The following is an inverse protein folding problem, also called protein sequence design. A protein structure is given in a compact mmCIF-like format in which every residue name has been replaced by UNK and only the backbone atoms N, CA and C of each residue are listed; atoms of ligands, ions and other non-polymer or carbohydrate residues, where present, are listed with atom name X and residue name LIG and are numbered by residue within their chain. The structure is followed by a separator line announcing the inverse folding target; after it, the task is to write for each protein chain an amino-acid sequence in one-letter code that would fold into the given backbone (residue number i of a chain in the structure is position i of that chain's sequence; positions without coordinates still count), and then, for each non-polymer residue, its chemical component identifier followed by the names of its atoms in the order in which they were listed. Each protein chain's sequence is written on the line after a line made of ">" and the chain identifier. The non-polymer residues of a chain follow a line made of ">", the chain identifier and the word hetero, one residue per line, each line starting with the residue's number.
data_IF_314355864336
#
_entry.id   IF_314355864336
#
_cell.length_a   1.000
_cell.length_b   1.000
_cell.length_c   1.000
_cell.angle_alpha   90.00
_cell.angle_beta   90.00
_cell.angle_gamma   90.00
#
_symmetry.space_group_name_H-M   'P 1'
#
loop_
_entity.id
_entity.type
_entity.pdbx_description
1 polymer ?
#
# COMPACT_ATOMS: atom_id res chain seq x y z
N UNK A 1 7.60 -5.09 22.62
CA UNK A 1 6.96 -3.98 22.36
C UNK A 1 5.95 -2.90 23.34
N UNK A 2 6.29 -3.62 24.63
CA UNK A 2 6.11 -2.75 25.97
C UNK A 2 7.36 -1.72 26.07
N UNK A 3 8.51 -2.49 26.53
CA UNK A 3 9.45 -1.75 26.45
C UNK A 3 9.53 -0.83 26.21
N UNK A 4 9.94 -0.82 24.85
CA UNK A 4 9.92 0.28 23.48
C UNK A 4 9.24 1.44 23.83
N UNK A 5 7.84 1.58 24.33
CA UNK A 5 6.68 2.53 24.51
C UNK A 5 7.31 2.91 25.94
N UNK A 6 7.57 2.43 26.28
CA UNK A 6 8.33 2.79 27.66
C UNK A 6 9.68 4.20 27.68
N UNK A 7 10.40 3.75 26.87
CA UNK A 7 11.77 4.73 26.83
C UNK A 7 11.14 5.66 25.41
N UNK A 8 10.54 5.90 25.04
CA UNK A 8 9.77 7.07 24.42
C UNK A 8 9.34 8.02 25.07
N UNK A 9 8.89 7.59 26.49
CA UNK A 9 8.16 8.71 27.29
C UNK A 9 9.35 9.94 28.11
N UNK A 10 10.55 9.46 27.61
CA UNK A 10 11.46 10.09 28.29
C UNK A 10 12.57 10.71 27.53
N UNK A 11 12.46 10.58 26.01
CA UNK A 11 13.24 11.71 25.41
C UNK A 11 12.18 12.91 24.77
N UNK A 12 12.70 14.14 25.06
CA UNK A 12 12.44 15.71 24.87
C UNK A 12 11.84 15.89 23.44
N UNK A 13 10.77 16.01 23.39
CA UNK A 13 9.85 16.52 22.64
C UNK A 13 10.09 16.24 20.90
N UNK A 14 10.89 17.00 20.42
CA UNK A 14 11.73 16.88 19.30
C UNK A 14 12.51 15.49 18.65
N UNK A 15 12.90 14.89 19.98
CA UNK A 15 13.34 13.56 19.35
C UNK A 15 12.32 12.23 19.54
N UNK A 16 11.60 12.58 20.06
CA UNK A 16 9.91 11.28 19.85
C UNK A 16 9.37 12.01 18.97
N UNK A 17 8.83 12.97 18.14
CA UNK A 17 8.30 12.90 17.11
C UNK A 17 9.40 12.12 15.55
N UNK A 18 10.31 12.81 15.98
CA UNK A 18 12.08 12.13 14.61
C UNK A 18 11.90 10.68 14.43
N UNK A 19 11.95 9.52 16.19
CA UNK A 19 11.76 8.70 16.16
C UNK A 19 10.22 7.77 16.02
N UNK A 20 9.33 8.57 16.03
CA UNK A 20 8.18 8.48 15.45
C UNK A 20 7.63 8.34 14.19
N UNK A 21 8.57 9.17 13.44
CA UNK A 21 8.08 9.14 11.93
C UNK A 21 9.48 8.38 11.12
N UNK A 22 10.34 7.94 11.71
CA UNK A 22 10.90 6.88 11.27
C UNK A 22 10.11 5.25 11.20
N UNK A 23 9.64 5.20 12.36
CA UNK A 23 8.85 3.82 12.72
C UNK A 23 7.48 4.27 11.28
N UNK A 24 6.87 5.02 11.31
CA UNK A 24 5.76 4.82 10.60
C UNK A 24 6.43 4.96 8.92
N UNK A 25 7.41 5.64 8.75
CA UNK A 25 8.29 5.27 7.76
C UNK A 25 8.23 3.71 6.75
N UNK A 26 9.44 3.32 8.21
CA UNK A 26 9.63 1.91 7.87
C UNK A 26 8.69 1.01 8.01
N UNK A 27 7.40 0.95 8.09
CA UNK A 27 5.88 0.51 8.69
C UNK A 27 5.23 0.76 7.09
N UNK A 28 5.59 1.90 6.55
CA UNK A 28 5.13 1.98 5.28
C UNK A 28 5.67 1.45 4.23
N UNK A 29 6.86 1.53 4.51
CA UNK A 29 7.96 0.97 3.12
C UNK A 29 7.55 -1.19 3.63
N UNK A 30 7.97 -1.47 4.25
CA UNK A 30 7.12 -2.87 4.63
C UNK A 30 5.66 -3.35 4.39
N UNK A 31 4.83 -2.27 4.34
CA UNK A 31 3.22 -2.48 4.03
C UNK A 31 3.38 -2.51 2.57
N UNK A 32 3.58 -1.47 1.86
CA UNK A 32 3.79 -1.40 0.16
C UNK A 32 4.46 -2.12 -0.46
N UNK A 33 6.02 -2.57 0.01
CA UNK A 33 6.36 -3.67 -0.64
C UNK A 33 5.78 -5.23 -0.46
N UNK A 34 4.81 -5.57 0.68
CA UNK A 34 4.16 -6.51 0.77
C UNK A 34 3.15 -6.66 -0.37
N UNK A 35 2.55 -5.38 -0.33
CA UNK A 35 0.92 -5.25 -1.25
C UNK A 35 1.29 -4.93 -2.28
N UNK A 36 2.64 -5.15 -3.21
CA UNK A 36 3.20 -5.17 -4.44
C UNK A 36 3.33 -6.74 -4.72
N UNK A 37 4.20 -7.12 -3.95
CA UNK A 37 4.35 -8.69 -4.14
C UNK A 37 3.33 -9.46 -4.09
N UNK A 38 2.55 -9.48 -3.28
CA UNK A 38 1.24 -9.69 -3.08
C UNK A 38 0.33 -10.23 -4.29
N UNK A 39 -0.18 -8.95 -4.59
CA UNK A 39 -0.58 -8.19 -5.83
C UNK A 39 -0.33 -8.45 -7.36
N UNK A 40 1.15 -8.39 -7.41
CA UNK A 40 1.61 -8.87 -8.81
C UNK A 40 1.89 -10.38 -8.82
N UNK A 41 2.01 -11.28 -8.04
CA UNK A 41 1.72 -12.78 -8.02
C UNK A 41 0.38 -13.18 -8.20
N UNK A 42 -0.72 -12.06 -7.19
CA UNK A 42 -2.15 -12.50 -7.51
C UNK A 42 -2.43 -12.75 -9.01
N UNK A 43 -2.07 -11.25 -9.68
CA UNK A 43 -2.77 -11.06 -10.90
C UNK A 43 -1.57 -11.84 -11.81
N UNK A 44 -0.61 -12.09 -11.73
CA UNK A 44 0.80 -12.91 -12.28
C UNK A 44 -0.53 -14.50 -13.01
N UNK A 45 -1.31 -14.73 -12.03
CA UNK A 45 -1.90 -15.98 -12.33
C UNK A 45 -2.97 -16.50 -12.77
N UNK A 46 -3.56 -14.72 -13.06
CA UNK A 46 -4.69 -14.56 -14.48
C UNK A 46 -4.44 -14.23 -15.78
N UNK A 47 -3.72 -15.16 -16.31
CA UNK A 47 -3.26 -14.58 -18.01
C UNK A 47 -4.43 -14.36 -19.06
N UNK A 48 -4.70 -13.57 -19.86
CA UNK A 48 -5.90 -12.60 -20.68
C UNK A 48 -6.83 -12.06 -19.70
N UNK A 49 -6.85 -11.30 -18.99
CA UNK A 49 -7.64 -10.46 -18.55
C UNK A 49 -6.70 -8.82 -18.69
N UNK A 50 -7.65 -7.78 -18.82
CA UNK A 50 -7.74 -6.19 -19.85
C UNK A 50 -6.47 -5.76 -18.65
N UNK A 51 -6.14 -6.16 -17.65
CA UNK A 51 -5.89 -5.14 -16.47
C UNK A 51 -3.90 -6.13 -16.53
N UNK A 52 -3.79 -7.20 -17.18
CA UNK A 52 -2.71 -7.73 -17.03
C UNK A 52 -0.98 -7.26 -17.26
N UNK A 53 -1.53 -6.21 -17.99
CA UNK A 53 0.08 -5.24 -18.39
C UNK A 53 -0.30 -4.25 -17.39
N UNK A 54 -0.56 -4.50 -16.43
CA UNK A 54 -0.47 -3.55 -15.31
C UNK A 54 0.39 -4.06 -14.21
N UNK A 55 0.22 -5.34 -13.93
CA UNK A 55 1.04 -6.83 -12.96
C UNK A 55 1.48 -7.63 -13.70
N UNK A 56 1.97 -7.54 -15.08
CA UNK A 56 2.98 -7.93 -15.91
C UNK A 56 4.63 -7.92 -15.49
N UNK A 57 4.90 -7.09 -14.74
CA UNK A 57 6.13 -6.81 -14.36
C UNK A 57 6.21 -6.21 -12.87
N UNK A 58 6.94 -6.25 -11.69
CA UNK A 58 6.99 -5.60 -10.82
C UNK A 58 7.61 -3.98 -10.49
N UNK A 59 7.77 -3.35 -11.98
CA UNK A 59 8.17 -2.07 -12.34
C UNK A 59 6.58 -1.18 -12.68
N UNK A 60 6.04 -2.22 -14.02
CA UNK A 60 4.49 -1.85 -13.83
C UNK A 60 3.68 -1.79 -12.57
N UNK A 61 3.58 -3.16 -11.64
CA UNK A 61 3.05 -3.12 -10.50
C UNK A 61 3.29 -1.68 -9.62
N UNK A 62 4.71 -1.44 -9.59
CA UNK A 62 5.30 -0.38 -8.68
C UNK A 62 4.50 1.09 -9.14
N UNK A 63 4.29 1.63 -10.19
CA UNK A 63 3.53 2.32 -11.20
C UNK A 63 2.24 2.49 -10.79
N UNK A 64 1.27 1.48 -11.15
CA UNK A 64 -0.10 1.38 -10.29
C UNK A 64 -0.19 1.71 -9.21
N UNK A 65 0.89 0.99 -8.45
CA UNK A 65 0.28 1.24 -7.08
C UNK A 65 0.57 2.75 -6.53
N UNK A 66 1.45 3.34 -7.12
CA UNK A 66 1.94 4.80 -7.14
C UNK A 66 0.56 5.72 -7.62
N UNK A 67 -0.08 5.33 -8.68
CA UNK A 67 -1.12 5.71 -9.50
C UNK A 67 -2.14 5.39 -8.73
N UNK A 68 -2.72 4.73 -8.03
CA UNK A 68 -3.61 3.91 -6.87
C UNK A 68 -3.58 5.48 -5.66
N UNK A 69 -2.19 5.68 -5.07
CA UNK A 69 -2.17 7.03 -4.32
C UNK A 69 -2.90 8.54 -4.53
N UNK A 70 -2.84 8.57 -5.75
CA UNK A 70 -3.57 9.28 -6.43
C UNK A 70 -5.25 9.23 -6.64
N UNK A 71 -5.04 8.06 -5.68
CA UNK A 71 -7.02 8.12 -6.37
C UNK A 71 -7.26 7.83 -7.71
N UNK A 72 -6.26 7.65 -8.72
CA UNK A 72 -6.44 8.05 -10.25
C UNK A 72 -6.64 6.22 -10.60
N UNK A 73 -7.82 6.36 -11.73
CA UNK A 73 -7.75 4.70 -12.50
C UNK A 73 -8.22 3.42 -11.55
N UNK A 74 -8.31 3.62 -10.22
CA UNK A 74 -8.23 2.66 -9.43
C UNK A 74 -9.18 1.60 -9.70
N UNK A 75 -10.37 1.91 -10.10
CA UNK A 75 -12.06 0.75 -10.73
C UNK A 75 -11.41 0.23 -11.99
N UNK A 76 -10.33 1.12 -12.76
CA UNK A 76 -10.35 0.15 -14.04
C UNK A 76 -9.11 -0.65 -14.41
N UNK A 77 -8.34 -0.78 -12.61
CA UNK A 77 -7.63 -1.81 -12.15
C UNK A 77 -8.62 -2.69 -11.52
N UNK A 78 -9.38 -3.20 -11.33
CA UNK A 78 -10.59 -3.88 -9.98
C UNK A 78 -11.34 -4.33 -11.10
N UNK A 79 -12.09 -3.74 -11.93
CA UNK A 79 -13.61 -4.05 -12.70
C UNK A 79 -12.98 -5.21 -13.79
N UNK A 80 -12.11 -5.10 -14.61
CA UNK A 80 -11.49 -6.22 -15.35
C UNK A 80 -11.35 -7.55 -14.93
N UNK A 81 -10.71 -7.66 -13.57
CA UNK A 81 -10.58 -8.89 -12.81
C UNK A 81 -12.14 -9.27 -12.45
N UNK A 82 -12.83 -8.49 -11.48
CA UNK A 82 -13.98 -9.26 -11.27
C UNK A 82 -15.03 -9.41 -11.81
N UNK A 83 -14.81 -8.76 -13.32
CA UNK A 83 -15.89 -8.84 -14.76
C UNK A 83 -14.94 -10.94 -15.27
N UNK A 84 -13.90 -10.73 -15.18
CA UNK A 84 -13.02 -12.17 -15.69
C UNK A 84 -13.29 -12.75 -15.24
N UNK A 85 -13.32 -12.71 -14.00
CA UNK A 85 -12.80 -14.14 -12.49
C UNK A 85 -13.97 -14.30 -11.37
N UNK A 86 -14.90 -12.86 -11.24
CA UNK A 86 -15.25 -12.97 -10.57
C UNK A 86 -15.34 -12.98 -9.12
N UNK A 87 -13.48 -12.70 -8.95
CA UNK A 87 -13.00 -12.56 -7.72
C UNK A 87 -13.19 -11.49 -7.40
N UNK A 88 -13.69 -11.17 -6.20
CA UNK A 88 -14.41 -9.78 -5.44
C UNK A 88 -12.80 -9.41 -4.05
N UNK A 89 -11.58 -9.94 -4.20
CA UNK A 89 -10.53 -9.69 -3.38
C UNK A 89 -9.79 -8.59 -3.71
N UNK A 90 -10.03 -8.29 -5.37
CA UNK A 90 -9.45 -6.66 -5.54
C UNK A 90 -10.16 -5.34 -4.99
N UNK A 91 -11.52 -5.79 -4.99
CA UNK A 91 -12.78 -4.62 -4.26
C UNK A 91 -12.19 -4.29 -3.10
N UNK A 92 -11.78 -5.35 -2.23
CA UNK A 92 -11.24 -5.12 -0.82
C UNK A 92 -9.91 -4.62 -0.70
N UNK A 93 -9.21 -5.09 -1.27
CA UNK A 93 -7.68 -5.42 -1.45
C UNK A 93 -7.06 -3.56 -1.67
N UNK A 94 -7.72 -2.85 -2.70
CA UNK A 94 -6.90 -1.43 -3.09
C UNK A 94 -7.72 -0.53 -2.31
N UNK A 95 -9.28 -0.74 -1.92
CA UNK A 95 -9.65 0.50 -1.20
C UNK A 95 -8.70 0.23 0.63
N UNK A 96 -8.57 -0.64 1.03
CA UNK A 96 -7.55 -0.77 2.40
C UNK A 96 -6.51 -0.40 2.31
N UNK A 97 -5.97 -0.49 0.86
CA UNK A 97 -4.65 0.14 0.68
C UNK A 97 -4.93 1.40 0.97
N UNK A 98 -5.11 1.89 -0.24
CA UNK A 98 -6.25 3.38 -0.55
C UNK A 98 -5.67 4.38 0.81
N UNK A 99 -6.86 3.74 1.83
CA UNK A 99 -7.18 4.43 3.02
C UNK A 99 -5.81 4.51 3.90
N UNK A 100 -4.91 3.05 3.94
CA UNK A 100 -4.12 2.72 4.81
C UNK A 100 -3.16 3.82 4.58
N UNK A 101 -2.64 3.56 3.03
CA UNK A 101 -1.84 4.61 2.59
C UNK A 101 -1.59 6.52 2.59
N UNK A 102 -2.67 6.54 2.43
CA UNK A 102 -3.23 8.39 2.48
C UNK A 102 -3.22 8.63 4.11
N UNK A 103 -3.60 7.98 5.23
CA UNK A 103 -3.31 8.14 6.64
C UNK A 103 -2.33 8.10 7.02
N UNK A 104 -1.59 7.17 6.97
CA UNK A 104 -0.14 7.72 6.82
C UNK A 104 0.67 8.34 6.39
N UNK A 105 0.42 8.71 4.79
CA UNK A 105 1.06 9.57 4.71
C UNK A 105 0.97 11.20 5.02
N UNK A 106 -0.04 11.46 5.16
CA UNK A 106 -1.22 12.59 5.89
C UNK A 106 -0.24 12.82 7.19
N UNK A 107 -0.24 11.57 7.85
CA UNK A 107 0.59 11.79 9.10
C UNK A 107 1.73 12.00 9.38
N UNK A 108 2.60 11.57 8.07
CA UNK A 108 4.12 12.01 8.16
C UNK A 108 4.11 13.41 7.74
N UNK A 109 3.13 13.75 6.99
CA UNK A 109 3.11 15.36 6.30
C UNK A 109 2.73 15.99 7.20
N UNK A 110 2.16 15.78 8.45
CA UNK A 110 1.29 16.65 9.08
C UNK A 110 2.52 16.88 10.65
N UNK A 111 3.62 15.77 10.78
CA UNK A 111 4.09 15.28 12.08
C UNK A 111 5.22 16.07 11.95
#
# INVERSE_FOLDING_TARGET
>A
MVWMIFQQQQLPYCKRNIFRNYFNISYCISYYNSTIVYTSRFYSSFIGFKGEIYYISLQQSFYTFVQLLTLDDWDANVLPVFESQQIIMPYILFPCFIIVSNVILLNILIA
#
